data_IF_107790858710
#
_entry.id   IF_107790858710
#
_cell.length_a   1.000
_cell.length_b   1.000
_cell.length_c   1.000
_cell.angle_alpha   90.00
_cell.angle_beta   90.00
_cell.angle_gamma   90.00
#
_symmetry.space_group_name_H-M   'P 1'
#
loop_
_entity.id
_entity.type
_entity.pdbx_description
1 polymer ?
#
# COMPACT_ATOMS: atom_id res chain seq x y z
N UNK A 1 40.46 18.16 -48.80
CA UNK A 1 41.47 17.65 -49.78
C UNK A 1 42.01 16.48 -47.87
N UNK A 2 41.67 15.40 -47.62
CA UNK A 2 42.96 14.55 -47.81
C UNK A 2 42.12 13.12 -46.62
N UNK A 3 41.98 12.29 -47.15
CA UNK A 3 41.04 11.14 -46.86
C UNK A 3 42.32 9.80 -46.12
N UNK A 4 42.11 9.98 -44.65
CA UNK A 4 42.86 8.60 -43.53
C UNK A 4 42.10 7.32 -43.92
N UNK A 5 43.22 6.33 -44.44
CA UNK A 5 42.73 5.31 -44.59
C UNK A 5 42.25 4.09 -43.15
N UNK A 6 41.16 3.67 -43.36
CA UNK A 6 41.43 2.48 -41.91
C UNK A 6 42.70 1.34 -42.20
N UNK A 7 43.23 1.01 -41.49
CA UNK A 7 43.75 -0.23 -40.99
C UNK A 7 42.86 -1.83 -40.82
N UNK A 8 43.47 -2.60 -41.11
CA UNK A 8 43.03 -4.10 -41.56
C UNK A 8 43.01 -4.76 -40.46
N UNK A 9 41.74 -6.05 -40.37
CA UNK A 9 41.88 -6.82 -39.37
C UNK A 9 42.88 -7.83 -39.24
N UNK A 10 43.42 -8.47 -38.26
CA UNK A 10 43.97 -9.42 -38.17
C UNK A 10 43.16 -10.71 -37.30
N UNK A 11 42.86 -12.03 -38.18
CA UNK A 11 42.67 -13.26 -37.71
C UNK A 11 43.51 -13.88 -36.56
N UNK A 12 42.51 -14.12 -35.61
CA UNK A 12 43.00 -15.13 -34.01
C UNK A 12 43.70 -16.22 -34.95
N UNK A 13 44.46 -17.08 -34.06
CA UNK A 13 45.32 -18.41 -34.21
C UNK A 13 44.34 -19.74 -34.11
N UNK A 14 44.13 -20.60 -34.95
CA UNK A 14 43.47 -21.95 -34.48
C UNK A 14 44.23 -22.33 -33.81
N UNK A 15 43.87 -23.29 -32.77
CA UNK A 15 44.22 -23.98 -31.85
C UNK A 15 44.00 -25.46 -32.07
N UNK A 16 44.86 -26.38 -32.39
CA UNK A 16 45.15 -28.04 -32.68
C UNK A 16 44.14 -28.63 -31.27
N UNK A 17 43.45 -29.53 -32.00
CA UNK A 17 42.84 -30.66 -30.86
C UNK A 17 44.09 -31.58 -30.67
N UNK A 18 44.91 -31.81 -29.15
CA UNK A 18 45.19 -33.13 -28.76
C UNK A 18 44.82 -33.67 -27.62
N UNK A 19 44.23 -34.86 -28.41
CA UNK A 19 43.37 -35.84 -27.45
C UNK A 19 44.22 -36.64 -26.36
N UNK A 20 44.10 -36.36 -25.83
CA UNK A 20 45.26 -37.30 -24.01
C UNK A 20 43.80 -38.46 -23.38
N UNK A 21 44.09 -39.35 -23.23
CA UNK A 21 43.12 -40.42 -22.45
C UNK A 21 43.32 -40.69 -21.37
N UNK A 22 42.19 -40.51 -20.18
CA UNK A 22 42.27 -40.07 -19.08
C UNK A 22 42.59 -41.32 -18.20
N UNK A 23 43.51 -42.00 -17.40
CA UNK A 23 43.37 -43.26 -16.73
C UNK A 23 42.11 -43.14 -15.62
N UNK A 24 42.00 -44.72 -15.40
CA UNK A 24 40.66 -45.23 -14.50
C UNK A 24 41.20 -44.88 -12.88
N UNK A 25 40.51 -43.93 -12.06
CA UNK A 25 40.14 -44.42 -10.85
C UNK A 25 39.62 -44.98 -10.16
N UNK A 26 40.44 -46.14 -9.32
CA UNK A 26 40.31 -46.91 -8.13
C UNK A 26 39.83 -46.25 -7.10
N UNK A 27 38.62 -46.73 -6.35
CA UNK A 27 37.87 -46.34 -5.29
C UNK A 27 38.69 -46.39 -3.75
N UNK A 28 38.76 -45.41 -3.10
CA UNK A 28 39.54 -46.06 -1.60
C UNK A 28 38.56 -46.23 -0.94
N UNK A 29 38.71 -47.01 -0.35
CA UNK A 29 37.93 -47.53 1.25
C UNK A 29 37.32 -46.70 2.09
N UNK A 30 36.04 -47.12 2.92
CA UNK A 30 35.32 -46.21 3.70
C UNK A 30 36.04 -46.10 5.25
N UNK A 31 36.55 -44.38 5.72
CA UNK A 31 36.63 -44.58 6.85
C UNK A 31 35.99 -43.41 7.40
N UNK A 32 35.55 -43.85 8.73
CA UNK A 32 34.31 -42.97 9.56
C UNK A 32 35.14 -41.70 10.01
N UNK A 33 34.44 -40.42 8.93
CA UNK A 33 34.19 -39.41 9.23
C UNK A 33 33.38 -39.02 10.61
N UNK A 34 33.75 -38.64 11.70
CA UNK A 34 32.81 -37.64 12.50
C UNK A 34 32.01 -36.36 12.25
N UNK A 35 30.48 -36.86 12.58
CA UNK A 35 29.60 -35.39 12.14
C UNK A 35 30.64 -34.37 12.93
N UNK A 36 31.00 -33.38 11.51
CA UNK A 36 30.86 -31.90 11.64
C UNK A 36 29.61 -30.89 12.35
N UNK A 37 30.00 -30.25 13.43
CA UNK A 37 28.60 -29.51 13.69
C UNK A 37 27.77 -28.37 12.26
N UNK A 38 27.20 -28.64 11.64
CA UNK A 38 26.27 -27.91 10.66
C UNK A 38 26.32 -26.93 11.39
N UNK A 39 26.81 -25.97 11.63
CA UNK A 39 26.33 -24.61 11.66
C UNK A 39 25.62 -23.65 10.83
N UNK A 40 24.29 -24.38 10.19
CA UNK A 40 23.62 -23.38 10.18
C UNK A 40 22.49 -22.28 10.21
N UNK A 41 23.40 -21.27 9.79
CA UNK A 41 22.82 -20.06 10.29
C UNK A 41 21.30 -20.09 10.28
N UNK A 42 20.67 -18.96 11.33
CA UNK A 42 19.09 -19.50 11.06
C UNK A 42 19.07 -18.74 9.73
N UNK A 43 18.06 -19.35 8.81
CA UNK A 43 17.47 -18.78 7.66
C UNK A 43 16.39 -18.03 7.85
N UNK A 44 16.80 -16.88 8.13
CA UNK A 44 15.33 -15.58 8.63
C UNK A 44 14.92 -15.66 7.37
N UNK A 45 13.85 -15.84 6.66
CA UNK A 45 13.18 -15.29 5.45
C UNK A 45 12.99 -14.28 6.24
N UNK A 46 12.91 -12.64 5.42
CA UNK A 46 12.21 -11.36 5.71
C UNK A 46 11.07 -11.32 6.12
N UNK A 47 10.44 -12.52 5.27
CA UNK A 47 8.57 -12.80 5.52
C UNK A 47 8.07 -13.16 6.71
N UNK A 48 9.02 -13.97 7.10
CA UNK A 48 8.51 -14.67 8.70
C UNK A 48 8.48 -13.28 10.02
N UNK A 49 9.50 -12.38 9.54
CA UNK A 49 9.13 -11.29 10.33
C UNK A 49 7.97 -10.40 10.63
N UNK A 50 7.36 -10.70 9.88
CA UNK A 50 6.31 -9.63 9.42
C UNK A 50 4.95 -10.19 9.11
N UNK A 51 4.89 -10.40 11.20
CA UNK A 51 3.54 -11.50 11.49
C UNK A 51 2.39 -10.25 11.87
N UNK A 52 0.92 -10.61 11.37
CA UNK A 52 0.05 -9.89 11.90
C UNK A 52 -0.13 -8.88 12.93
N UNK A 53 -0.52 -7.76 12.79
CA UNK A 53 -0.75 -7.18 14.28
C UNK A 53 -2.13 -7.04 15.15
N UNK A 54 -2.10 -7.57 16.14
CA UNK A 54 -2.96 -7.78 17.17
C UNK A 54 -3.46 -6.86 18.31
N UNK A 55 -4.85 -6.54 18.45
CA UNK A 55 -5.04 -4.96 19.19
C UNK A 55 -3.82 -5.46 20.50
N UNK A 56 -3.64 -6.08 21.37
CA UNK A 56 -3.22 -6.48 22.97
C UNK A 56 -1.98 -6.25 22.60
N UNK A 57 -1.09 -6.45 21.71
CA UNK A 57 -0.02 -5.83 21.21
C UNK A 57 0.27 -4.16 20.83
N UNK A 58 -0.98 -3.64 20.48
CA UNK A 58 -0.47 -1.90 19.84
C UNK A 58 0.00 -1.13 21.20
N UNK A 59 1.03 -0.62 21.03
CA UNK A 59 1.52 0.23 21.76
C UNK A 59 0.22 1.91 21.71
N UNK A 60 0.06 2.34 23.17
CA UNK A 60 -0.39 3.65 23.58
C UNK A 60 0.14 4.63 23.73
N UNK A 61 1.55 4.52 23.14
CA UNK A 61 2.63 5.45 23.19
C UNK A 61 3.62 5.23 22.04
N UNK A 62 4.37 6.58 21.59
CA UNK A 62 5.22 6.09 20.72
C UNK A 62 6.38 5.47 20.83
N UNK A 63 6.98 4.34 20.01
CA UNK A 63 8.01 3.78 20.19
C UNK A 63 9.22 3.97 19.95
N UNK A 64 10.19 3.35 20.84
CA UNK A 64 11.31 4.09 20.87
C UNK A 64 12.18 4.04 19.53
N UNK A 65 12.91 5.04 19.15
CA UNK A 65 13.62 5.30 17.95
C UNK A 65 14.59 4.40 17.27
N UNK A 66 14.84 3.24 16.96
CA UNK A 66 15.81 2.49 16.72
C UNK A 66 17.09 2.90 16.42
N UNK A 67 18.34 3.11 16.60
CA UNK A 67 19.35 3.53 16.59
C UNK A 67 20.23 3.30 15.14
N UNK A 68 20.46 3.97 14.31
CA UNK A 68 21.61 3.55 13.29
C UNK A 68 22.90 3.75 13.28
N UNK A 69 23.86 2.37 13.86
CA UNK A 69 24.80 1.93 14.23
C UNK A 69 25.78 2.36 14.05
N UNK A 70 26.12 2.40 12.43
CA UNK A 70 27.10 3.14 11.54
C UNK A 70 26.72 4.90 11.99
N UNK A 71 27.71 5.41 12.29
CA UNK A 71 27.68 7.17 12.23
C UNK A 71 28.01 7.95 10.95
N UNK A 72 28.63 6.74 9.81
CA UNK A 72 28.49 7.32 8.39
C UNK A 72 27.06 7.72 8.36
N UNK A 73 26.43 6.32 7.96
CA UNK A 73 24.53 5.91 7.32
C UNK A 73 24.00 7.02 8.51
N UNK A 74 24.45 7.14 9.59
CA UNK A 74 23.21 8.30 10.68
C UNK A 74 23.92 9.81 10.19
N UNK A 75 25.06 10.44 9.94
CA UNK A 75 24.89 11.32 9.29
C UNK A 75 24.80 11.14 8.16
N UNK A 76 24.85 10.13 6.77
CA UNK A 76 24.34 10.14 5.81
C UNK A 76 22.81 10.24 5.44
N UNK A 77 21.79 9.93 6.37
CA UNK A 77 20.94 9.64 6.90
C UNK A 77 20.04 11.35 6.78
N UNK A 78 20.70 12.14 7.48
CA UNK A 78 20.50 13.27 7.88
C UNK A 78 20.83 14.71 6.72
N UNK A 79 21.66 13.89 6.21
CA UNK A 79 22.74 15.23 5.40
C UNK A 79 22.16 15.18 3.92
N UNK A 80 21.20 16.77 3.51
CA UNK A 80 20.76 16.80 2.36
C UNK A 80 22.10 16.80 1.34
N UNK A 81 22.44 16.56 -0.14
CA UNK A 81 23.01 16.19 -1.00
C UNK A 81 23.88 17.97 -1.29
N UNK A 82 22.98 18.86 -0.78
CA UNK A 82 23.61 20.44 -1.22
C UNK A 82 24.67 20.80 0.11
N UNK A 83 24.38 19.73 1.08
CA UNK A 83 25.01 19.92 2.54
C UNK A 83 26.23 19.05 2.83
N UNK A 84 26.98 18.37 1.99
CA UNK A 84 27.90 17.34 1.87
C UNK A 84 29.24 18.23 2.12
N UNK A 85 30.10 17.86 2.89
CA UNK A 85 31.40 18.54 3.10
C UNK A 85 32.28 18.08 1.96
N UNK A 86 31.87 16.63 1.42
CA UNK A 86 33.03 15.85 0.21
C UNK A 86 31.43 16.28 -0.72
N UNK A 87 32.37 16.20 -2.51
CA UNK A 87 31.43 15.39 -3.10
C UNK A 87 31.37 13.97 -3.03
N UNK A 88 32.42 13.33 -2.40
CA UNK A 88 32.40 11.77 -2.50
C UNK A 88 31.17 11.34 -1.50
N UNK A 89 31.41 12.43 0.10
CA UNK A 89 30.01 12.36 0.71
C UNK A 89 28.62 11.39 0.92
N UNK A 90 28.08 10.61 1.38
CA UNK A 90 26.93 9.60 1.13
C UNK A 90 25.71 10.87 1.62
N UNK A 91 24.93 11.03 1.15
CA UNK A 91 23.81 11.84 1.48
C UNK A 91 22.71 11.01 1.73
N UNK A 92 21.48 11.76 2.16
CA UNK A 92 20.28 10.57 2.30
C UNK A 92 20.05 9.97 0.94
N UNK A 93 19.62 10.90 0.09
CA UNK A 93 19.09 10.75 -1.14
C UNK A 93 18.96 9.06 -1.61
N UNK A 94 20.23 8.28 -1.32
CA UNK A 94 20.39 6.80 -1.90
C UNK A 94 19.91 5.88 -0.36
N UNK A 95 20.01 6.57 0.74
CA UNK A 95 19.44 5.58 1.77
C UNK A 95 17.99 5.91 1.55
N UNK A 96 17.42 6.95 1.08
CA UNK A 96 15.72 7.22 1.19
C UNK A 96 15.25 6.15 -0.09
N UNK A 97 16.27 6.10 -1.38
CA UNK A 97 15.88 5.05 -1.91
C UNK A 97 15.53 3.40 -1.90
N UNK A 98 16.19 3.35 -0.63
CA UNK A 98 16.31 1.84 -0.73
C UNK A 98 15.68 1.58 0.68
N UNK A 99 15.25 2.74 1.54
CA UNK A 99 13.75 3.13 2.65
C UNK A 99 13.00 3.12 2.22
N UNK A 100 12.58 3.66 0.88
CA UNK A 100 11.16 3.70 0.69
C UNK A 100 10.46 2.01 0.07
N UNK A 101 11.88 1.09 -0.95
CA UNK A 101 11.15 -0.22 -0.81
C UNK A 101 11.25 -1.09 0.35
N UNK A 102 12.01 -0.44 1.34
CA UNK A 102 11.74 -1.31 2.68
C UNK A 102 10.42 -0.95 3.39
N UNK A 103 10.49 0.18 3.39
CA UNK A 103 9.16 0.74 3.80
C UNK A 103 7.80 0.10 3.14
N UNK A 104 7.85 -0.11 1.74
CA UNK A 104 6.38 -0.43 1.14
C UNK A 104 6.41 -1.79 0.96
N UNK A 105 7.86 -3.01 1.29
CA UNK A 105 7.59 -4.23 1.59
C UNK A 105 7.50 -4.48 2.88
N UNK A 106 7.82 -3.51 4.13
CA UNK A 106 7.23 -4.30 5.39
C UNK A 106 5.65 -4.04 5.79
N UNK A 107 5.51 -2.46 5.05
CA UNK A 107 4.03 -2.58 5.28
C UNK A 107 2.78 -3.18 4.41
N UNK A 108 3.27 -3.82 2.95
CA UNK A 108 2.95 -4.71 2.18
C UNK A 108 2.57 -6.31 3.07
N UNK A 109 3.91 -6.27 3.57
CA UNK A 109 3.71 -7.75 4.43
C UNK A 109 2.89 -7.55 5.36
N UNK A 110 3.10 -6.68 6.32
CA UNK A 110 1.97 -6.42 7.82
C UNK A 110 0.73 -6.41 7.29
N UNK A 111 0.12 -5.89 6.04
CA UNK A 111 -1.32 -5.83 5.61
C UNK A 111 -1.93 -7.26 5.12
N UNK A 112 -0.67 -7.47 4.27
CA UNK A 112 -1.35 -9.30 4.03
C UNK A 112 -1.17 -10.36 5.09
N UNK A 113 -0.56 -9.97 6.14
CA UNK A 113 -0.84 -10.96 6.94
C UNK A 113 -1.75 -10.95 8.20
N UNK A 114 -2.08 -9.41 7.93
CA UNK A 114 -3.60 -9.17 9.02
C UNK A 114 -4.80 -9.12 8.74
N UNK A 115 -4.81 -9.12 7.16
CA UNK A 115 -5.78 -8.79 6.33
C UNK A 115 -6.53 -9.65 5.27
N UNK A 116 -6.55 -11.16 5.70
CA UNK A 116 -6.38 -12.27 4.61
C UNK A 116 -7.61 -11.79 3.67
N UNK A 117 -8.54 -11.12 4.22
CA UNK A 117 -9.90 -11.41 3.20
C UNK A 117 -10.28 -9.90 2.41
N UNK A 118 -9.71 -9.21 2.69
CA UNK A 118 -9.70 -7.70 2.18
C UNK A 118 -8.71 -7.68 0.02
N UNK A 119 -9.97 -7.34 -0.61
CA UNK A 119 -9.09 -7.17 -1.96
C UNK A 119 -7.97 -6.24 -2.01
N UNK A 120 -7.30 -6.17 -3.09
CA UNK A 120 -5.83 -5.88 -3.53
C UNK A 120 -6.18 -4.17 -3.14
N UNK A 121 -7.18 -3.61 -4.07
CA UNK A 121 -7.29 -2.21 -3.77
C UNK A 121 -7.43 -1.23 -2.36
N UNK A 122 -7.81 -2.51 -1.49
CA UNK A 122 -7.94 -2.41 0.00
C UNK A 122 -6.33 -2.52 0.21
N UNK A 123 -6.28 -3.50 0.45
CA UNK A 123 -4.57 -3.57 0.73
C UNK A 123 -3.50 -2.42 0.49
N UNK A 124 -3.89 -1.68 -1.33
CA UNK A 124 -3.16 -0.89 -1.47
C UNK A 124 -3.28 0.78 -0.75
N UNK A 125 -4.66 0.68 -0.46
CA UNK A 125 -5.49 1.86 0.25
C UNK A 125 -4.33 2.50 1.55
N UNK A 126 -4.49 0.73 2.21
CA UNK A 126 -3.84 0.70 3.83
C UNK A 126 -2.59 1.28 4.01
N UNK A 127 -1.70 0.20 2.42
CA UNK A 127 -0.88 1.16 2.33
C UNK A 127 -0.24 2.33 2.14
N UNK A 128 -1.01 2.71 1.34
CA UNK A 128 -0.43 4.09 1.27
C UNK A 128 -0.91 5.14 2.31
N UNK A 129 -1.74 4.92 3.24
CA UNK A 129 -1.90 5.61 4.29
C UNK A 129 -0.99 5.50 5.32
N UNK A 130 -0.07 4.27 5.37
CA UNK A 130 1.45 4.27 6.39
C UNK A 130 2.31 4.91 5.78
N UNK A 131 2.60 4.81 4.73
CA UNK A 131 3.70 5.50 3.88
C UNK A 131 3.49 6.93 3.09
N UNK A 132 2.12 7.01 3.01
CA UNK A 132 2.42 8.36 2.37
C UNK A 132 3.52 9.56 3.16
N UNK A 133 3.73 10.19 2.21
CA UNK A 133 4.21 12.06 2.70
C UNK A 133 4.10 12.58 4.20
N UNK A 134 2.67 12.91 4.39
CA UNK A 134 2.17 13.53 5.24
C UNK A 134 2.10 12.69 6.21
N UNK A 135 2.04 11.11 6.44
CA UNK A 135 2.23 10.30 7.89
C UNK A 135 4.21 10.04 8.00
N UNK A 136 4.48 10.07 7.18
CA UNK A 136 6.08 9.97 7.60
C UNK A 136 6.79 11.50 8.01
N UNK A 137 6.24 12.05 7.60
CA UNK A 137 6.73 13.47 7.85
C UNK A 137 6.15 14.00 9.44
N UNK A 138 5.10 13.43 9.31
CA UNK A 138 4.74 13.55 10.76
C UNK A 138 5.16 12.69 11.97
N UNK A 139 5.91 11.30 11.47
CA UNK A 139 7.14 10.80 12.03
C UNK A 139 8.13 11.19 12.38
N UNK A 140 8.68 12.17 10.99
CA UNK A 140 10.00 12.62 11.42
C UNK A 140 9.66 13.51 12.08
N UNK A 141 8.83 15.32 12.47
CA UNK A 141 8.53 15.65 13.06
C UNK A 141 8.36 15.08 14.89
N UNK A 142 7.66 14.19 15.17
CA UNK A 142 7.84 13.51 16.50
C UNK A 142 8.97 12.86 17.21
N UNK A 143 9.74 11.98 16.22
CA UNK A 143 10.96 12.01 16.32
C UNK A 143 12.77 13.19 16.57
N UNK A 144 11.75 13.86 16.33
CA UNK A 144 12.67 15.04 16.13
C UNK A 144 13.81 15.00 15.08
N UNK A 145 13.42 14.65 13.96
CA UNK A 145 14.40 14.23 13.10
C UNK A 145 14.65 15.54 12.05
N UNK A 146 13.82 16.03 11.95
CA UNK A 146 13.68 17.67 11.50
C UNK A 146 14.61 18.70 12.15
N UNK A 147 14.51 18.47 13.69
CA UNK A 147 16.06 19.38 14.29
C UNK A 147 17.61 18.99 13.96
N UNK A 148 17.34 17.36 13.96
CA UNK A 148 18.95 17.00 13.26
C UNK A 148 19.24 16.65 12.46
N UNK A 149 18.43 17.34 11.42
CA UNK A 149 18.96 17.05 9.46
C UNK A 149 19.46 18.45 9.43
N UNK A 150 20.33 18.01 8.71
CA UNK A 150 21.26 19.00 7.99
C UNK A 150 21.06 19.46 6.72
N UNK A 151 19.57 20.20 6.49
CA UNK A 151 19.37 20.90 5.17
C UNK A 151 19.52 22.21 4.83
N UNK A 152 19.51 22.57 3.57
CA UNK A 152 19.29 23.80 3.36
C UNK A 152 18.42 24.99 3.89
N UNK A 153 18.33 25.99 4.11
CA UNK A 153 17.72 26.53 5.03
C UNK A 153 16.18 26.70 4.13
N UNK A 154 16.43 26.56 3.16
CA UNK A 154 15.07 27.09 1.95
C UNK A 154 14.02 25.93 2.32
N UNK A 155 14.39 24.72 3.23
CA UNK A 155 13.68 23.89 3.50
C UNK A 155 12.57 24.27 4.08
N UNK A 156 12.91 25.28 5.25
CA UNK A 156 11.96 25.61 6.65
C UNK A 156 11.82 24.04 7.90
N UNK A 157 12.73 23.32 7.86
CA UNK A 157 12.25 21.95 8.20
C UNK A 157 11.46 22.13 9.58
N UNK A 158 12.41 23.14 10.60
CA UNK A 158 11.59 23.47 11.88
C UNK A 158 10.75 24.59 11.90
N UNK A 159 10.59 25.34 11.01
CA UNK A 159 9.73 26.62 11.11
C UNK A 159 8.69 26.27 10.77
N UNK A 160 7.45 27.43 10.66
CA UNK A 160 6.43 27.49 10.52
C UNK A 160 5.87 27.68 8.84
N UNK A 161 5.60 26.77 8.08
CA UNK A 161 5.12 27.13 6.63
C UNK A 161 5.05 28.40 6.00
N UNK A 162 5.82 29.65 5.21
CA UNK A 162 5.44 30.52 4.76
C UNK A 162 4.95 30.22 3.74
N UNK A 163 2.93 30.79 4.46
CA UNK A 163 2.47 31.29 3.63
C UNK A 163 1.94 30.21 2.51
N UNK A 164 2.75 29.64 1.45
CA UNK A 164 2.92 28.92 0.28
C UNK A 164 2.38 27.62 0.41
N UNK A 165 1.36 27.11 -0.40
CA UNK A 165 1.26 25.48 -0.03
C UNK A 165 2.40 24.77 -0.93
N UNK A 166 2.65 25.51 -1.92
CA UNK A 166 4.42 25.12 -2.40
C UNK A 166 5.40 24.68 -1.35
N UNK A 167 5.53 25.84 -0.74
CA UNK A 167 6.46 25.25 0.76
C UNK A 167 6.25 24.63 1.46
N UNK A 168 5.18 24.71 1.59
CA UNK A 168 4.87 23.34 2.77
C UNK A 168 4.63 21.99 2.28
N UNK A 169 4.04 21.62 0.93
CA UNK A 169 4.97 20.18 0.16
C UNK A 169 5.89 20.02 0.23
N UNK A 170 6.80 21.56 -0.36
CA UNK A 170 8.25 20.78 -0.38
C UNK A 170 9.10 20.12 0.58
N UNK A 171 8.40 20.83 2.33
CA UNK A 171 8.90 20.62 3.89
C UNK A 171 7.99 19.26 4.21
N UNK A 172 7.35 18.75 3.73
CA UNK A 172 6.37 17.43 3.97
C UNK A 172 7.15 16.78 2.83
N UNK A 173 7.41 17.14 1.75
CA UNK A 173 8.36 15.52 1.21
C UNK A 173 9.85 15.40 1.67
N UNK A 174 10.39 16.63 1.84
CA UNK A 174 11.93 16.59 2.56
C UNK A 174 11.94 16.00 3.95
N UNK A 175 10.68 15.93 4.66
CA UNK A 175 10.54 15.24 6.08
C UNK A 175 10.40 13.81 5.72
N UNK A 176 9.26 13.55 4.77
CA UNK A 176 9.28 12.35 4.49
C UNK A 176 10.26 11.47 3.63
N UNK A 177 11.07 12.34 3.40
CA UNK A 177 12.52 11.42 2.67
C UNK A 177 13.38 11.36 4.00
N UNK A 178 13.60 12.09 4.86
CA UNK A 178 14.28 12.25 5.97
C UNK A 178 14.13 10.75 6.91
N UNK A 179 12.63 10.36 7.07
CA UNK A 179 12.10 9.17 7.84
C UNK A 179 12.14 7.68 6.29
N UNK A 180 12.31 8.11 5.12
CA UNK A 180 12.23 6.88 4.83
C UNK A 180 14.41 7.06 4.61
N UNK A 181 14.93 7.86 4.37
CA UNK A 181 16.53 7.68 4.19
C UNK A 181 17.05 6.91 6.16
N UNK A 182 15.99 7.39 7.19
CA UNK A 182 16.48 6.95 8.51
C UNK A 182 16.43 5.27 8.49
N UNK A 183 15.36 4.72 7.83
CA UNK A 183 14.69 3.34 7.51
C UNK A 183 15.79 2.67 6.95
N UNK A 184 15.97 3.37 5.99
CA UNK A 184 17.39 2.70 5.04
C UNK A 184 18.79 2.36 6.10
N UNK A 185 18.99 3.55 6.63
CA UNK A 185 20.22 3.60 7.50
C UNK A 185 20.12 2.65 8.48
N UNK A 186 18.90 2.79 9.18
CA UNK A 186 18.75 1.40 10.28
C UNK A 186 18.61 -0.26 9.98
N UNK A 187 18.48 -0.71 9.02
CA UNK A 187 18.47 -1.59 8.28
C UNK A 187 20.14 -1.78 7.42
N UNK A 188 20.77 -1.08 6.91
CA UNK A 188 22.27 -0.78 6.04
C UNK A 188 22.84 -1.16 7.66
N UNK A 189 22.76 -0.36 8.49
CA UNK A 189 23.93 -0.35 9.79
C UNK A 189 23.75 -1.69 9.96
N UNK A 190 23.18 -2.40 10.07
CA UNK A 190 22.95 -3.79 11.01
C UNK A 190 22.30 -4.79 10.05
N UNK A 191 23.40 -5.34 9.44
CA UNK A 191 23.08 -6.63 7.97
C UNK A 191 22.57 -7.97 8.86
N UNK A 192 22.62 -7.68 10.28
CA UNK A 192 22.01 -9.47 10.78
C UNK A 192 20.29 -9.03 11.11
N UNK A 193 20.23 -7.39 11.95
CA UNK A 193 19.36 -7.49 13.00
C UNK A 193 18.33 -6.70 12.66
N UNK A 194 18.92 -5.31 11.34
CA UNK A 194 18.33 -4.01 11.06
C UNK A 194 17.06 -4.21 9.90
N UNK A 195 16.60 -5.17 9.81
CA UNK A 195 15.54 -5.57 9.10
C UNK A 195 14.60 -6.22 10.32
N UNK A 196 14.59 -7.19 11.11
CA UNK A 196 13.94 -7.06 12.66
C UNK A 196 13.36 -5.92 13.09
N UNK A 197 14.49 -5.12 13.54
CA UNK A 197 14.68 -4.24 14.31
C UNK A 197 13.73 -2.83 13.75
N UNK A 198 13.53 -3.07 12.67
CA UNK A 198 12.79 -2.20 11.61
C UNK A 198 11.53 -2.45 11.40
N UNK A 199 11.30 -4.05 11.23
CA UNK A 199 9.80 -4.73 11.66
C UNK A 199 9.48 -4.62 12.71
N UNK A 200 9.93 -4.51 13.90
CA UNK A 200 9.36 -4.47 15.26
C UNK A 200 8.47 -2.94 15.38
N UNK A 201 10.25 -2.42 14.80
CA UNK A 201 9.61 -0.40 15.04
C UNK A 201 8.46 -0.37 14.47
N UNK A 202 8.19 0.13 13.07
CA UNK A 202 7.67 0.12 12.19
C UNK A 202 5.89 -0.58 12.16
N UNK A 203 5.97 -1.82 12.79
CA UNK A 203 4.63 -2.31 13.19
C UNK A 203 4.45 -1.74 14.51
N UNK A 204 5.00 -1.62 15.26
CA UNK A 204 4.45 -0.40 16.54
C UNK A 204 4.19 0.96 16.27
N UNK A 205 4.51 1.53 15.51
CA UNK A 205 4.28 2.79 14.81
C UNK A 205 3.25 2.99 14.25
N UNK A 206 2.65 1.85 13.36
CA UNK A 206 1.72 2.13 12.28
C UNK A 206 0.19 1.19 13.09
N UNK A 207 0.43 0.53 13.83
CA UNK A 207 -0.26 -0.17 14.34
C UNK A 207 -1.52 0.63 14.94
N UNK A 208 -1.08 1.76 15.73
CA UNK A 208 -2.43 2.49 16.07
C UNK A 208 -3.33 3.54 14.82
N UNK A 209 -2.54 3.69 13.08
CA UNK A 209 -3.30 4.14 12.37
C UNK A 209 -4.46 3.39 11.79
N UNK A 210 -4.25 1.82 12.30
CA UNK A 210 -5.06 1.04 11.72
C UNK A 210 -5.54 0.27 12.94
N UNK A 211 -5.63 1.28 13.71
CA UNK A 211 -6.21 0.20 15.12
C UNK A 211 -8.05 0.25 15.30
N UNK A 212 -8.53 0.77 14.32
CA UNK A 212 -10.17 0.37 14.48
C UNK A 212 -10.30 -0.81 13.08
N UNK A 213 -9.59 -1.26 12.54
CA UNK A 213 -9.57 -1.89 10.94
C UNK A 213 -9.29 -3.57 12.13
N UNK A 214 -8.49 -3.41 11.97
CA UNK A 214 -6.99 -4.22 13.13
C UNK A 214 -8.50 -5.05 14.13
N UNK A 215 -9.64 -4.26 14.81
CA UNK A 215 -9.90 -4.74 16.05
C UNK A 215 -11.35 -5.64 15.41
N UNK A 216 -12.11 -4.70 13.85
CA UNK A 216 -12.93 -5.38 13.39
C UNK A 216 -12.23 -6.40 13.13
N UNK A 217 -10.93 -6.86 12.13
CA UNK A 217 -10.46 -8.19 11.31
C UNK A 217 -10.24 -9.19 12.90
N UNK A 218 -10.01 -8.76 14.07
CA UNK A 218 -9.90 -10.26 15.37
C UNK A 218 -11.25 -9.79 15.77
N UNK A 219 -12.47 -9.26 15.28
CA UNK A 219 -13.71 -9.48 16.10
C UNK A 219 -14.35 -10.48 14.92
N UNK A 220 -13.56 -11.29 13.68
CA UNK A 220 -14.44 -12.24 13.17
C UNK A 220 -15.17 -11.25 11.91
N UNK A 221 -15.40 -9.72 11.96
CA UNK A 221 -16.17 -8.77 11.32
C UNK A 221 -15.86 -8.48 10.29
N UNK A 222 -16.32 -9.09 8.76
CA UNK A 222 -16.08 -8.88 7.77
C UNK A 222 -16.25 -6.77 7.95
N UNK A 223 -15.68 -6.05 7.62
CA UNK A 223 -15.44 -4.33 7.39
C UNK A 223 -16.34 -4.52 6.31
N UNK A 224 -18.04 -4.04 6.81
CA UNK A 224 -18.64 -3.22 6.23
C UNK A 224 -18.20 -2.04 5.73
N UNK A 225 -17.03 -2.06 4.74
CA UNK A 225 -16.61 -0.70 3.95
C UNK A 225 -17.32 0.75 4.13
N UNK A 226 -16.66 1.78 5.42
CA UNK A 226 -17.87 2.52 4.94
C UNK A 226 -17.08 3.70 4.27
N UNK A 227 -15.98 2.93 3.37
CA UNK A 227 -15.32 4.05 2.34
C UNK A 227 -15.81 3.35 1.10
N UNK A 228 -16.74 2.04 0.88
CA UNK A 228 -16.96 1.50 -0.11
C UNK A 228 -17.46 2.24 -1.02
N UNK A 229 -17.23 3.10 -2.48
CA UNK A 229 -17.78 3.51 -3.18
C UNK A 229 -19.38 3.29 -2.76
N UNK A 230 -19.97 4.49 -2.46
CA UNK A 230 -21.10 4.56 -2.53
C UNK A 230 -22.22 3.80 -3.13
N UNK A 231 -22.27 4.17 -4.42
CA UNK A 231 -22.19 3.71 -5.62
C UNK A 231 -22.36 1.74 -5.48
N UNK A 232 -21.18 1.40 -5.20
CA UNK A 232 -20.53 -0.15 -5.27
C UNK A 232 -21.77 -0.59 -4.34
N UNK A 233 -22.06 0.14 -3.28
CA UNK A 233 -22.43 -0.30 -1.72
C UNK A 233 -23.97 -0.62 -2.23
N UNK A 234 -24.18 0.50 -3.21
CA UNK A 234 -25.59 0.13 -3.70
C UNK A 234 -26.33 -0.94 -4.12
N UNK A 235 -25.06 -0.84 -5.23
CA UNK A 235 -25.00 -1.81 -6.02
C UNK A 235 -25.48 -3.59 -5.45
N UNK A 236 -23.98 -3.50 -4.27
CA UNK A 236 -24.09 -5.25 -3.83
C UNK A 236 -25.51 -4.81 -3.26
N UNK A 237 -25.92 -3.99 -2.22
CA UNK A 237 -27.23 -4.20 -1.17
C UNK A 237 -28.56 -4.51 -2.30
N UNK A 238 -28.62 -3.80 -3.33
CA UNK A 238 -30.02 -4.17 -4.03
C UNK A 238 -30.26 -4.35 -5.68
N UNK A 239 -28.57 -4.36 -6.02
CA UNK A 239 -28.57 -5.14 -7.34
C UNK A 239 -28.73 -6.57 -8.03
N UNK A 240 -29.34 -7.26 -8.75
CA UNK A 240 -29.31 -8.24 -9.50
C UNK A 240 -29.40 -7.95 -10.45
N UNK A 241 -29.57 -9.10 -11.22
CA UNK A 241 -30.23 -9.22 -12.95
C UNK A 241 -30.81 -8.47 -13.69
N UNK A 242 -32.20 -8.22 -12.79
CA UNK A 242 -33.34 -8.38 -13.11
C UNK A 242 -33.59 -6.59 -12.86
N UNK A 243 -33.04 -6.08 -12.40
CA UNK A 243 -33.11 -4.19 -11.68
C UNK A 243 -32.00 -3.89 -12.29
N UNK A 244 -32.54 -2.37 -12.46
CA UNK A 244 -31.88 -1.41 -12.78
C UNK A 244 -31.76 -0.43 -11.64
N UNK A 245 -30.73 0.58 -11.76
CA UNK A 245 -30.20 1.55 -11.05
C UNK A 245 -29.79 2.70 -11.66
N UNK A 246 -30.11 3.88 -12.09
CA UNK A 246 -29.83 4.69 -13.03
C UNK A 246 -29.01 6.14 -11.85
N UNK A 247 -28.52 6.62 -12.11
CA UNK A 247 -27.91 7.92 -11.81
C UNK A 247 -28.03 9.17 -12.99
N UNK A 248 -29.05 10.08 -12.65
CA UNK A 248 -29.42 10.99 -13.55
C UNK A 248 -29.64 12.21 -13.27
N UNK A 249 -29.17 13.32 -13.88
CA UNK A 249 -28.99 14.46 -13.54
C UNK A 249 -30.43 15.34 -13.24
N UNK A 250 -30.66 15.86 -11.97
CA UNK A 250 -32.00 16.64 -11.43
C UNK A 250 -31.94 17.84 -12.39
N UNK A 251 -33.17 18.65 -12.45
CA UNK A 251 -33.40 19.82 -12.73
C UNK A 251 -32.22 20.58 -12.10
N UNK A 252 -31.84 21.72 -12.76
CA UNK A 252 -31.49 22.95 -12.76
C UNK A 252 -29.84 22.19 -12.22
N UNK A 253 -29.49 21.29 -12.35
CA UNK A 253 -27.61 20.81 -12.50
C UNK A 253 -27.01 21.67 -13.67
N UNK A 254 -26.24 22.13 -13.28
CA UNK A 254 -25.03 23.04 -13.70
C UNK A 254 -25.52 25.12 -13.58
N UNK A 255 -26.90 25.11 -13.12
CA UNK A 255 -27.32 26.05 -13.40
C UNK A 255 -27.59 26.52 -11.93
N UNK A 256 -27.65 26.20 -11.10
CA UNK A 256 -27.25 26.57 -9.58
C UNK A 256 -25.88 26.80 -8.85
N UNK A 257 -25.68 28.45 -8.63
CA UNK A 257 -24.19 28.42 -7.90
C UNK A 257 -24.50 28.30 -6.88
N UNK A 258 -23.41 28.13 -5.93
CA UNK A 258 -23.08 28.50 -4.85
C UNK A 258 -21.57 29.31 -4.68
N UNK A 259 -21.46 30.45 -3.75
CA UNK A 259 -20.02 30.89 -3.61
C UNK A 259 -19.33 31.07 -5.18
N UNK A 260 -20.25 31.39 -6.32
CA UNK A 260 -19.35 31.44 -7.52
C UNK A 260 -19.39 30.34 -8.42
N UNK A 261 -19.72 29.36 -7.97
CA UNK A 261 -19.42 27.88 -8.14
C UNK A 261 -20.36 27.07 -8.66
N UNK A 262 -20.71 26.16 -10.03
CA UNK A 262 -22.02 25.86 -10.60
C UNK A 262 -22.21 24.02 -9.60
N UNK A 263 -23.31 24.22 -9.22
CA UNK A 263 -23.39 23.03 -8.36
C UNK A 263 -24.35 21.95 -9.13
N UNK A 264 -23.63 20.67 -9.46
CA UNK A 264 -24.48 19.51 -10.18
C UNK A 264 -25.55 18.50 -9.65
N UNK A 265 -26.65 18.68 -9.41
CA UNK A 265 -28.00 17.25 -8.94
C UNK A 265 -27.71 16.16 -9.31
N UNK A 266 -27.36 14.86 -8.96
CA UNK A 266 -27.79 13.97 -8.82
C UNK A 266 -28.65 13.06 -8.17
N UNK A 267 -29.98 12.17 -9.15
CA UNK A 267 -30.70 11.46 -8.54
C UNK A 267 -30.59 9.99 -9.08
N UNK A 268 -30.48 9.24 -7.67
CA UNK A 268 -30.67 7.68 -8.17
C UNK A 268 -31.90 7.24 -7.96
N UNK A 269 -32.19 5.97 -9.12
CA UNK A 269 -33.43 6.13 -9.82
C UNK A 269 -33.20 4.45 -9.66
N UNK A 270 -34.26 3.66 -9.30
CA UNK A 270 -34.54 2.13 -9.05
C UNK A 270 -35.81 1.92 -10.07
N UNK A 271 -35.49 0.39 -10.54
CA UNK A 271 -36.47 -0.01 -11.53
C UNK A 271 -36.80 -1.65 -11.25
N UNK A 272 -37.63 -2.53 -10.34
CA UNK A 272 -37.09 -3.83 -10.54
C UNK A 272 -38.16 -4.20 -9.17
N UNK A 273 -38.46 -5.18 -9.17
CA UNK A 273 -39.27 -6.19 -8.02
C UNK A 273 -40.69 -5.53 -8.27
N UNK A 274 -41.39 -4.77 -9.16
CA UNK A 274 -42.53 -4.11 -9.29
C UNK A 274 -42.75 -2.41 -9.19
N UNK A 275 -41.36 -2.15 -8.49
CA UNK A 275 -41.01 -0.54 -8.47
C UNK A 275 -40.33 0.03 -9.85
N UNK A 276 -40.87 1.38 -10.17
CA UNK A 276 -40.72 1.62 -11.49
C UNK A 276 -40.74 2.97 -11.24
N UNK A 277 -38.88 3.82 -11.50
CA UNK A 277 -37.98 4.79 -11.44
C UNK A 277 -38.08 5.38 -9.96
N UNK A 278 -38.14 4.62 -9.06
CA UNK A 278 -38.33 4.88 -7.73
C UNK A 278 -37.48 5.84 -7.40
N UNK A 279 -37.28 6.90 -6.90
CA UNK A 279 -36.09 7.34 -6.48
C UNK A 279 -35.30 7.25 -4.96
N UNK A 280 -34.55 6.95 -4.80
CA UNK A 280 -33.73 6.13 -3.52
C UNK A 280 -32.74 7.49 -2.70
N UNK A 281 -32.52 8.16 -3.59
CA UNK A 281 -31.54 9.12 -3.14
C UNK A 281 -31.35 10.17 -4.28
N UNK A 282 -30.99 11.63 -3.42
CA UNK A 282 -30.94 12.88 -4.25
C UNK A 282 -29.44 13.86 -3.54
N UNK A 283 -28.44 14.09 -4.31
CA UNK A 283 -27.62 15.20 -4.16
C UNK A 283 -26.72 16.21 -4.81
N UNK A 284 -26.71 17.23 -4.30
CA UNK A 284 -26.10 18.38 -4.98
C UNK A 284 -24.77 18.43 -4.52
N UNK A 285 -23.29 18.54 -5.30
CA UNK A 285 -22.77 18.94 -4.96
C UNK A 285 -21.54 19.91 -6.31
N UNK A 286 -20.28 20.20 -6.52
CA UNK A 286 -19.60 20.96 -7.14
C UNK A 286 -19.02 20.48 -8.54
N UNK A 287 -19.40 18.59 -8.36
CA UNK A 287 -19.14 17.56 -9.37
C UNK A 287 -19.91 16.65 -9.68
N UNK A 288 -20.75 16.25 -10.52
CA UNK A 288 -21.34 15.09 -11.08
C UNK A 288 -20.77 13.89 -10.32
N UNK A 289 -19.65 13.41 -10.30
CA UNK A 289 -18.96 12.04 -9.83
C UNK A 289 -19.58 12.47 -8.30
N UNK A 290 -18.89 13.49 -7.65
CA UNK A 290 -19.24 13.73 -6.12
C UNK A 290 -20.59 13.71 -5.93
N UNK A 291 -21.65 14.31 -6.45
CA UNK A 291 -22.91 14.28 -6.08
C UNK A 291 -23.48 12.82 -6.53
N UNK A 292 -23.19 12.30 -7.24
CA UNK A 292 -23.57 10.72 -7.83
C UNK A 292 -23.26 9.89 -6.33
N UNK A 293 -21.90 10.37 -5.82
CA UNK A 293 -21.39 9.55 -4.69
C UNK A 293 -22.26 10.00 -3.32
N UNK A 294 -22.89 11.18 -3.16
CA UNK A 294 -23.65 11.69 -2.53
C UNK A 294 -25.00 11.16 -1.98
N UNK A 295 -25.21 11.08 -3.55
CA UNK A 295 -26.65 10.54 -3.94
C UNK A 295 -27.01 8.95 -3.14
N UNK A 296 -25.56 8.52 -3.41
CA UNK A 296 -26.06 6.79 -3.59
C UNK A 296 -25.83 6.75 -2.03
N UNK A 297 -24.83 7.20 -0.93
CA UNK A 297 -24.65 7.40 0.16
C UNK A 297 -25.87 7.71 0.77
N UNK A 298 -26.70 8.91 0.48
CA UNK A 298 -28.16 9.12 1.11
C UNK A 298 -28.84 7.48 0.73
N UNK A 299 -29.07 6.69 -0.39
CA UNK A 299 -29.54 6.57 -0.53
C UNK A 299 -29.25 4.82 -0.17
N UNK A 300 -28.41 4.21 0.60
CA UNK A 300 -27.85 3.26 1.74
C UNK A 300 -28.58 3.75 2.77
N UNK A 301 -28.49 4.85 3.24
CA UNK A 301 -28.35 5.61 4.25
C UNK A 301 -30.32 5.66 4.56
N UNK A 302 -31.16 4.80 3.56
CA UNK A 302 -33.00 4.98 3.92
C UNK A 302 -33.42 3.84 4.20
N UNK A 303 -33.32 3.19 5.72
CA UNK A 303 -33.26 2.06 6.02
C UNK A 303 -34.82 1.35 5.28
N UNK A 304 -35.78 2.19 5.30
CA UNK A 304 -37.19 1.78 4.96
C UNK A 304 -37.17 1.13 3.75
N UNK A 305 -36.62 2.02 2.55
CA UNK A 305 -37.02 1.85 1.31
C UNK A 305 -35.77 0.88 0.81
N UNK A 306 -34.57 1.13 1.15
CA UNK A 306 -33.54 -0.05 0.91
C UNK A 306 -34.01 -1.09 1.73
N UNK A 307 -33.90 -1.46 2.75
CA UNK A 307 -34.33 -2.02 3.81
C UNK A 307 -35.75 -3.07 2.75
N UNK A 308 -36.43 -2.92 1.96
CA UNK A 308 -37.23 -3.77 2.03
C UNK A 308 -36.79 -3.97 0.45
N UNK A 309 -36.11 -3.65 0.30
CA UNK A 309 -35.38 -3.84 -1.67
C UNK A 309 -34.11 -4.92 -1.53
N UNK A 310 -33.55 -4.85 -0.07
CA UNK A 310 -32.30 -5.73 -0.01
C UNK A 310 -33.79 -7.33 0.80
N UNK A 311 -34.50 -7.55 1.27
CA UNK A 311 -35.62 -8.52 1.76
C UNK A 311 -36.08 -9.07 0.28
N UNK A 312 -36.56 -8.16 -0.98
CA UNK A 312 -36.87 -8.62 -2.22
C UNK A 312 -35.67 -9.49 -2.98
N UNK A 313 -34.44 -8.88 -2.95
CA UNK A 313 -33.23 -9.41 -3.38
C UNK A 313 -32.79 -10.85 -3.15
N UNK A 314 -33.30 -10.80 -1.45
CA UNK A 314 -32.93 -11.72 -0.41
C UNK A 314 -33.64 -13.44 -1.23
N UNK A 315 -34.80 -12.86 -1.41
CA UNK A 315 -36.44 -13.92 -1.55
C UNK A 315 -35.76 -14.20 -3.31
N UNK A 316 -35.47 -13.15 -3.76
CA UNK A 316 -35.26 -13.60 -5.71
C UNK A 316 -34.35 -14.48 -5.53
N UNK A 317 -32.81 -14.65 -4.84
CA UNK A 317 -31.90 -15.22 -4.86
C UNK A 317 -31.79 -16.46 -4.23
N UNK A 318 -33.02 -16.78 -3.21
CA UNK A 318 -33.55 -17.78 -2.32
C UNK A 318 -34.01 -18.82 -3.72
N UNK A 319 -35.15 -18.08 -3.93
CA UNK A 319 -35.60 -18.71 -5.65
C UNK A 319 -34.81 -19.45 -6.65
N UNK A 320 -34.02 -18.27 -7.03
CA UNK A 320 -33.15 -18.99 -8.00
C UNK A 320 -32.40 -19.92 -7.51
N UNK A 321 -31.84 -19.96 -6.21
CA UNK A 321 -30.96 -21.53 -5.99
C UNK A 321 -31.60 -22.49 -5.88
N UNK A 322 -33.12 -22.50 -5.96
CA UNK A 322 -33.62 -23.42 -5.80
C UNK A 322 -33.94 -24.05 -7.42
N UNK A 323 -34.35 -23.08 -8.11
CA UNK A 323 -34.50 -23.67 -9.30
C UNK A 323 -33.32 -24.16 -9.96
N UNK A 324 -31.89 -23.90 -9.76
CA UNK A 324 -30.97 -24.38 -10.25
C UNK A 324 -30.19 -25.08 -9.64
N UNK A 325 -30.57 -26.17 -8.89
CA UNK A 325 -30.95 -27.27 -7.75
C UNK A 325 -31.72 -27.92 -8.71
N UNK A 326 -32.73 -27.93 -8.78
CA UNK A 326 -33.73 -28.94 -9.93
C UNK A 326 -33.55 -28.97 -11.29
N UNK A 327 -32.80 -28.02 -11.60
CA UNK A 327 -32.07 -27.80 -13.16
C UNK A 327 -31.00 -29.16 -12.93
N UNK A 328 -29.98 -28.90 -12.18
CA UNK A 328 -28.84 -30.12 -12.24
C UNK A 328 -29.21 -31.45 -12.17
N UNK A 329 -30.17 -31.18 -10.79
CA UNK A 329 -30.92 -32.64 -10.55
C UNK A 329 -31.53 -33.33 -11.79
N UNK A 330 -32.37 -32.70 -12.51
CA UNK A 330 -32.82 -33.16 -13.77
C UNK A 330 -32.30 -33.53 -14.92
N UNK A 331 -30.92 -33.05 -14.90
CA UNK A 331 -29.88 -33.56 -15.59
C UNK A 331 -29.24 -34.62 -15.48
N UNK A 332 -29.10 -34.90 -14.34
CA UNK A 332 -28.64 -36.41 -13.35
C UNK A 332 -29.28 -37.50 -13.99
N UNK A 333 -30.65 -37.21 -14.17
CA UNK A 333 -31.64 -38.36 -14.31
C UNK A 333 -32.13 -38.63 -15.71
N UNK A 334 -31.27 -37.90 -16.46
CA UNK A 334 -31.05 -38.20 -18.73
C UNK A 334 -29.48 -38.70 -18.76
#
# INVERSE_FOLDING_TARGET
MSKRKAPAATSPPTIQDTSARAPKRQKPSSSSSAPTPSTSAPEFSPITLCTKWTTPTLPSHLPPLPPILSPTLETAALTHSGQKKSPSDLSYERLEWIGDVYLELIASELIFATFPSIPEGEMSRRRELLIRNSTLSAFSVRYGLDKRANFPSEFNLTGRPNGSTAHAKKKEKALADIFEAYVGGVIRSDLVNGYKNAVVWLKALWGPLLMAEIKVEEGGGRMIDKEQNPKVRLEQLIGASCVRIEYRDLPGTGERFVDKQPQFGIGVYFTGWGEENLLLGEAWDFGKKSAGHRAAEKACGHPMVVGRLVERKRAYMAKRAIERTTEEEGKEEE
#
